data_IF_516056338843
#
_entry.id   IF_516056338843
#
_cell.length_a   1.000
_cell.length_b   1.000
_cell.length_c   1.000
_cell.angle_alpha   90.00
_cell.angle_beta   90.00
_cell.angle_gamma   90.00
#
_symmetry.space_group_name_H-M   'P 1'
#
loop_
_entity.id
_entity.type
_entity.pdbx_description
1 polymer ?
#
# COMPACT_ATOMS: atom_id res chain seq x y z
N UNK A 1 -29.73 60.68 -58.14
CA UNK A 1 -29.27 61.44 -58.44
C UNK A 1 -27.33 62.13 -58.55
N UNK A 2 -27.14 61.76 -59.65
CA UNK A 2 -25.55 62.70 -60.01
C UNK A 2 -24.44 62.14 -59.18
N UNK A 3 -23.36 61.38 -59.49
CA UNK A 3 -22.78 61.62 -61.08
C UNK A 3 -21.35 62.40 -60.65
N UNK A 4 -19.91 61.62 -61.58
CA UNK A 4 -18.96 61.96 -61.91
C UNK A 4 -18.42 61.23 -61.19
N UNK A 5 -17.45 60.26 -61.70
CA UNK A 5 -16.11 60.46 -62.27
C UNK A 5 -15.06 60.95 -62.19
N UNK A 6 -13.96 59.90 -62.43
CA UNK A 6 -12.78 60.46 -63.24
C UNK A 6 -11.39 61.06 -61.91
N UNK A 7 -10.04 59.96 -62.20
CA UNK A 7 -9.09 60.43 -62.68
C UNK A 7 -7.80 59.11 -62.58
N UNK A 8 -7.45 58.30 -63.05
CA UNK A 8 -6.23 58.24 -63.30
C UNK A 8 -5.13 58.90 -62.77
N UNK A 9 -4.11 58.04 -62.44
CA UNK A 9 -2.64 58.46 -62.65
C UNK A 9 -1.99 56.78 -61.89
N UNK A 10 -1.08 56.48 -63.25
CA UNK A 10 -0.32 55.64 -63.33
C UNK A 10 1.35 56.00 -62.60
N UNK A 11 1.83 55.52 -61.90
CA UNK A 11 2.91 55.35 -61.42
C UNK A 11 3.78 53.69 -61.26
N UNK A 12 4.79 53.35 -62.35
CA UNK A 12 5.56 52.32 -62.34
C UNK A 12 6.33 52.39 -61.39
N UNK A 13 6.76 51.63 -60.32
CA UNK A 13 8.02 51.12 -59.95
C UNK A 13 8.30 50.34 -59.81
N UNK A 14 9.66 49.09 -60.24
CA UNK A 14 10.12 48.98 -60.72
C UNK A 14 9.98 47.29 -59.72
N UNK A 15 9.94 46.17 -60.24
CA UNK A 15 9.85 44.92 -59.69
C UNK A 15 11.69 44.45 -59.36
N UNK A 16 12.20 44.41 -57.78
CA UNK A 16 12.89 43.71 -57.09
C UNK A 16 12.22 42.20 -56.83
N UNK A 17 12.90 41.42 -57.44
CA UNK A 17 12.58 39.73 -57.31
C UNK A 17 13.89 39.34 -55.83
N UNK A 18 13.70 39.42 -54.54
CA UNK A 18 14.54 39.03 -53.74
C UNK A 18 13.32 37.72 -53.70
N UNK A 19 14.42 36.38 -53.77
CA UNK A 19 14.00 35.51 -54.04
C UNK A 19 14.67 35.14 -52.13
N UNK A 20 13.82 34.73 -51.46
CA UNK A 20 13.92 34.66 -49.80
C UNK A 20 13.80 32.62 -49.99
N UNK A 21 14.60 32.00 -49.82
CA UNK A 21 14.92 30.62 -49.74
C UNK A 21 13.31 30.07 -48.61
N UNK A 22 12.30 29.73 -48.85
CA UNK A 22 11.54 28.80 -47.94
C UNK A 22 12.49 27.81 -47.26
N UNK A 23 12.82 27.73 -46.33
CA UNK A 23 13.78 27.20 -45.28
C UNK A 23 11.96 26.06 -44.97
N UNK A 24 11.28 25.49 -45.59
CA UNK A 24 10.57 24.38 -44.84
C UNK A 24 11.16 23.89 -42.99
N UNK A 25 11.36 24.32 -42.15
CA UNK A 25 11.61 23.68 -40.97
C UNK A 25 10.42 22.83 -40.41
N UNK A 26 10.31 21.54 -41.08
CA UNK A 26 9.40 20.21 -40.89
C UNK A 26 9.96 20.41 -39.03
N UNK A 27 9.31 20.65 -38.14
CA UNK A 27 9.18 20.55 -37.30
C UNK A 27 8.66 19.27 -36.43
N UNK A 28 9.56 18.52 -36.46
CA UNK A 28 8.64 16.87 -35.96
C UNK A 28 8.20 16.97 -34.83
N UNK A 29 7.27 17.97 -34.07
CA UNK A 29 6.69 17.22 -33.21
C UNK A 29 6.50 15.80 -32.88
N UNK A 30 7.46 14.91 -31.99
CA UNK A 30 6.86 13.72 -31.56
C UNK A 30 6.15 14.50 -30.57
N UNK A 31 4.73 13.97 -30.84
CA UNK A 31 3.73 13.63 -29.78
C UNK A 31 4.10 12.85 -29.07
N UNK A 32 5.21 12.68 -28.04
CA UNK A 32 4.35 11.99 -27.51
C UNK A 32 2.91 11.32 -26.61
N UNK A 33 2.67 10.60 -27.42
CA UNK A 33 1.77 9.95 -26.86
C UNK A 33 1.91 8.65 -26.06
N UNK A 34 2.04 9.47 -24.53
CA UNK A 34 2.11 8.76 -23.40
C UNK A 34 0.57 7.85 -23.98
N UNK A 35 0.75 6.72 -23.96
CA UNK A 35 -0.34 5.60 -24.11
C UNK A 35 -0.53 5.69 -22.83
N UNK A 36 -2.16 6.52 -22.07
CA UNK A 36 -2.42 6.10 -21.28
C UNK A 36 -2.76 4.70 -20.97
N UNK A 37 -2.05 4.26 -19.77
CA UNK A 37 -2.34 2.77 -19.42
C UNK A 37 -3.89 2.31 -19.61
N UNK A 38 -4.52 1.39 -20.07
CA UNK A 38 -5.74 1.54 -20.56
C UNK A 38 -6.44 0.16 -18.99
N UNK A 39 -6.39 0.75 -18.27
CA UNK A 39 -6.44 0.20 -17.37
C UNK A 39 -8.00 -0.30 -17.53
N UNK A 40 -8.62 -1.48 -17.56
CA UNK A 40 -10.11 -2.09 -17.92
C UNK A 40 -10.40 -2.76 -16.57
N UNK A 41 -11.72 -2.06 -16.11
CA UNK A 41 -11.97 -2.45 -14.47
C UNK A 41 -13.39 -3.54 -14.86
N UNK A 42 -13.29 -4.68 -13.93
CA UNK A 42 -14.29 -5.41 -14.03
C UNK A 42 -14.61 -5.71 -12.31
N UNK A 43 -16.24 -5.23 -11.89
CA UNK A 43 -16.46 -5.41 -10.95
C UNK A 43 -16.79 -7.27 -10.55
N UNK A 44 -16.00 -7.65 -9.96
CA UNK A 44 -16.07 -9.01 -9.05
C UNK A 44 -17.18 -8.98 -8.06
N UNK A 45 -18.40 -9.39 -8.43
CA UNK A 45 -19.62 -9.71 -7.55
C UNK A 45 -19.48 -10.99 -5.91
N UNK A 46 -18.52 -11.86 -6.65
CA UNK A 46 -18.23 -12.87 -5.42
C UNK A 46 -17.70 -12.23 -4.51
N UNK A 47 -16.56 -11.26 -4.83
CA UNK A 47 -15.86 -10.46 -3.54
C UNK A 47 -16.39 -9.04 -3.06
N UNK A 48 -17.67 -9.11 -3.62
CA UNK A 48 -18.18 -7.70 -3.70
C UNK A 48 -19.73 -7.65 -2.17
N UNK A 49 -19.30 -6.75 -1.09
CA UNK A 49 -20.74 -6.29 -0.19
C UNK A 49 -21.22 -5.37 -0.84
N UNK A 50 -22.59 -5.29 -0.86
CA UNK A 50 -23.62 -4.17 -1.81
C UNK A 50 -25.33 -4.50 -1.15
N UNK A 51 -25.72 -3.39 -1.02
CA UNK A 51 -27.41 -3.77 -1.00
C UNK A 51 -27.50 -4.66 -2.17
N UNK A 52 -28.31 -5.69 -1.94
CA UNK A 52 -29.65 -5.47 -0.67
C UNK A 52 -29.08 -6.20 0.14
N UNK A 53 -27.75 -6.74 0.34
CA UNK A 53 -27.13 -7.61 1.36
C UNK A 53 -27.76 -9.34 1.41
N UNK A 54 -28.04 -9.60 0.19
CA UNK A 54 -28.95 -10.71 0.14
C UNK A 54 -27.92 -12.48 0.15
N UNK A 55 -28.53 -12.89 1.53
CA UNK A 55 -27.48 -14.15 1.96
C UNK A 55 -26.65 -13.65 3.02
N UNK A 56 -26.34 -12.66 3.12
CA UNK A 56 -25.39 -11.91 4.12
C UNK A 56 -25.49 -12.71 5.88
N UNK A 57 -24.46 -13.29 6.39
CA UNK A 57 -24.95 -14.37 7.41
C UNK A 57 -26.07 -15.61 7.18
N UNK A 58 -26.56 -15.88 6.36
CA UNK A 58 -27.32 -16.89 6.28
C UNK A 58 -26.11 -18.38 5.91
N UNK A 59 -26.83 -19.52 6.17
CA UNK A 59 -26.31 -20.88 6.61
C UNK A 59 -25.44 -20.99 5.07
N UNK A 60 -26.18 -20.62 3.78
CA UNK A 60 -26.09 -22.21 3.05
C UNK A 60 -25.56 -21.32 1.34
N UNK A 61 -26.13 -20.35 0.83
CA UNK A 61 -25.78 -19.41 -0.06
C UNK A 61 -25.05 -18.19 -0.14
N UNK A 62 -24.69 -18.03 1.51
CA UNK A 62 -23.48 -17.17 1.35
C UNK A 62 -22.09 -16.69 1.15
N UNK A 63 -22.16 -15.48 0.71
CA UNK A 63 -20.66 -15.44 0.05
C UNK A 63 -19.77 -14.33 1.52
N UNK A 64 -20.51 -14.33 2.36
CA UNK A 64 -20.20 -12.96 3.40
C UNK A 64 -20.85 -13.87 4.84
N UNK A 65 -19.76 -14.05 5.51
CA UNK A 65 -20.10 -14.47 6.84
C UNK A 65 -19.68 -13.58 8.10
N UNK A 66 -20.56 -13.60 9.25
CA UNK A 66 -20.73 -12.59 9.95
C UNK A 66 -20.23 -12.89 11.30
N UNK A 67 -19.54 -12.39 12.17
CA UNK A 67 -19.24 -12.70 13.51
C UNK A 67 -19.37 -11.60 14.77
N UNK A 68 -19.38 -11.56 15.71
CA UNK A 68 -19.25 -11.02 17.15
C UNK A 68 -20.57 -10.00 16.74
N UNK A 69 -20.68 -9.12 17.31
CA UNK A 69 -21.89 -8.21 17.29
C UNK A 69 -22.15 -7.50 15.92
N UNK A 70 -21.59 -7.89 15.05
CA UNK A 70 -22.16 -7.62 13.80
C UNK A 70 -23.50 -7.95 13.27
N UNK A 71 -24.28 -7.20 13.02
CA UNK A 71 -25.89 -7.32 12.11
C UNK A 71 -26.03 -6.52 10.67
N UNK A 72 -27.14 -6.95 9.83
CA UNK A 72 -27.21 -6.75 8.59
C UNK A 72 -28.57 -5.63 8.84
N UNK A 73 -28.85 -4.93 8.14
CA UNK A 73 -29.93 -3.53 8.06
C UNK A 73 -29.92 -3.33 6.24
N UNK A 74 -31.14 -2.75 6.22
CA UNK A 74 -31.47 -2.89 4.91
C UNK A 74 -30.26 -1.88 4.17
N UNK A 75 -29.83 -0.92 4.71
CA UNK A 75 -28.79 0.09 4.04
C UNK A 75 -27.40 0.07 4.47
N UNK A 76 -26.94 -0.72 5.70
CA UNK A 76 -25.27 -1.36 5.89
C UNK A 76 -25.35 -2.39 6.59
N UNK A 77 -24.26 -2.93 6.19
CA UNK A 77 -23.86 -4.00 7.55
C UNK A 77 -22.75 -3.40 8.88
N UNK A 78 -23.71 -3.12 9.85
CA UNK A 78 -23.20 -2.70 11.07
C UNK A 78 -22.05 -3.70 11.82
N UNK A 79 -20.74 -3.60 12.22
CA UNK A 79 -19.43 -4.31 12.44
C UNK A 79 -19.69 -4.07 13.98
N UNK A 80 -19.84 -2.65 14.73
CA UNK A 80 -20.31 -2.35 15.80
C UNK A 80 -21.05 -1.89 16.37
N UNK A 81 -22.26 -1.30 16.89
CA UNK A 81 -22.92 -0.62 17.33
C UNK A 81 -22.33 0.37 18.32
N UNK A 82 -22.66 2.15 18.88
CA UNK A 82 -21.96 2.98 19.75
C UNK A 82 -22.36 2.49 21.06
N UNK A 83 -21.61 0.98 21.25
CA UNK A 83 -21.57 0.42 23.08
C UNK A 83 -20.33 0.04 22.77
N UNK A 84 -19.91 -0.08 24.53
CA UNK A 84 -18.61 -0.16 24.63
C UNK A 84 -18.24 -1.43 24.86
N UNK A 85 -17.37 -2.13 24.47
CA UNK A 85 -16.77 -3.71 24.62
C UNK A 85 -17.20 -4.47 23.52
N UNK A 86 -17.65 -3.60 21.98
CA UNK A 86 -18.61 -4.47 21.38
C UNK A 86 -16.79 -4.75 20.27
N UNK A 87 -17.04 -5.91 19.25
CA UNK A 87 -16.27 -6.81 18.48
C UNK A 87 -17.37 -7.14 17.61
N UNK A 88 -16.75 -7.33 15.71
CA UNK A 88 -17.63 -7.65 14.97
C UNK A 88 -16.96 -7.53 13.64
N UNK A 89 -17.66 -8.60 13.14
CA UNK A 89 -16.48 -8.87 11.73
C UNK A 89 -17.46 -9.15 10.56
N UNK A 90 -17.04 -9.31 9.15
CA UNK A 90 -17.66 -9.70 8.43
C UNK A 90 -16.53 -10.43 7.25
N UNK A 91 -16.62 -11.55 6.48
CA UNK A 91 -15.59 -12.19 5.92
C UNK A 91 -16.14 -13.07 4.79
N UNK A 92 -15.59 -12.29 3.09
CA UNK A 92 -15.74 -13.07 2.35
C UNK A 92 -15.13 -15.11 2.30
N UNK A 93 -16.49 -15.70 1.89
CA UNK A 93 -16.19 -17.36 1.81
C UNK A 93 -15.29 -17.38 0.68
N UNK A 94 -15.03 -16.50 -0.32
CA UNK A 94 -14.35 -17.14 -1.44
C UNK A 94 -12.82 -16.27 -1.00
N UNK A 95 -11.56 -17.66 -1.80
CA UNK A 95 -10.43 -16.70 -1.77
C UNK A 95 -10.24 -16.54 -2.96
N UNK A 96 -9.64 -15.44 -2.48
CA UNK A 96 -9.46 -14.13 -4.27
C UNK A 96 -8.03 -14.66 -4.78
N UNK A 97 -7.97 -14.58 -6.67
CA UNK A 97 -7.04 -15.26 -6.79
C UNK A 97 -6.45 -14.33 -8.13
N UNK A 98 -7.00 -12.77 -7.76
CA UNK A 98 -6.48 -11.23 -8.43
C UNK A 98 -5.46 -11.58 -8.38
N UNK A 99 -4.85 -10.78 -9.61
CA UNK A 99 -3.46 -10.43 -9.57
C UNK A 99 -2.98 -8.84 -8.91
N UNK A 100 -4.18 -8.37 -9.77
CA UNK A 100 -4.33 -6.84 -10.12
C UNK A 100 -5.96 -6.26 -9.87
N UNK A 101 -6.07 -5.71 -8.42
CA UNK A 101 -7.59 -5.28 -7.95
C UNK A 101 -7.53 -4.05 -7.37
N UNK A 102 -8.64 -3.66 -6.73
CA UNK A 102 -9.51 -2.79 -6.57
C UNK A 102 -10.48 -2.95 -5.32
N UNK A 103 -9.88 -2.22 -4.26
CA UNK A 103 -11.19 -2.86 -3.36
C UNK A 103 -11.92 -1.23 -3.00
N UNK A 104 -12.72 -0.76 -3.48
CA UNK A 104 -13.59 0.69 -3.16
C UNK A 104 -14.36 0.14 -1.59
N UNK A 105 -14.44 0.72 -0.66
CA UNK A 105 -14.69 0.74 0.58
C UNK A 105 -16.03 1.98 0.79
N UNK A 106 -17.06 2.27 1.19
CA UNK A 106 -18.03 2.90 1.64
C UNK A 106 -18.12 2.80 2.94
N UNK A 107 -18.24 3.62 3.41
CA UNK A 107 -18.28 3.07 5.09
C UNK A 107 -18.86 4.32 5.72
N UNK A 108 -19.24 4.09 6.78
CA UNK A 108 -19.91 5.45 8.34
C UNK A 108 -19.38 5.40 9.63
N UNK A 109 -18.67 6.13 9.80
CA UNK A 109 -18.49 6.20 11.40
C UNK A 109 -18.85 7.35 11.76
N UNK A 110 -19.79 6.92 13.16
CA UNK A 110 -20.61 8.10 13.78
C UNK A 110 -21.01 7.20 15.30
N UNK A 111 -20.88 8.25 16.11
CA UNK A 111 -21.72 8.25 17.64
C UNK A 111 -21.83 9.52 18.57
N UNK A 112 -22.22 9.29 19.58
CA UNK A 112 -22.92 10.06 20.66
C UNK A 112 -21.88 11.16 21.26
N UNK A 113 -20.48 10.35 20.93
CA UNK A 113 -19.43 10.80 22.17
C UNK A 113 -19.22 12.57 20.95
N UNK A 114 -18.65 13.11 21.95
CA UNK A 114 -18.37 14.23 21.57
C UNK A 114 -16.50 14.90 21.50
N UNK A 115 -16.18 15.34 20.99
CA UNK A 115 -14.62 15.42 20.97
C UNK A 115 -13.90 14.09 20.43
N UNK A 116 -12.72 14.05 21.34
CA UNK A 116 -12.43 12.77 21.07
C UNK A 116 -12.79 11.37 21.86
N UNK A 117 -14.12 11.95 22.38
CA UNK A 117 -14.69 10.75 22.99
C UNK A 117 -15.28 9.22 22.27
N UNK A 118 -14.73 9.09 21.09
CA UNK A 118 -15.01 8.05 20.41
C UNK A 118 -13.88 7.20 19.94
N UNK A 119 -14.57 5.68 19.46
CA UNK A 119 -12.65 4.69 19.66
C UNK A 119 -14.26 3.63 18.71
N UNK A 120 -12.72 2.43 18.68
CA UNK A 120 -11.84 2.53 18.74
C UNK A 120 -10.83 2.52 17.17
N UNK A 121 -12.14 2.21 16.11
CA UNK A 121 -12.11 1.89 14.72
C UNK A 121 -12.51 0.88 13.96
N UNK A 122 -11.97 0.42 12.93
CA UNK A 122 -12.39 -0.62 12.32
C UNK A 122 -11.18 -0.78 11.03
N UNK A 123 -11.15 -1.94 10.65
CA UNK A 123 -10.21 -2.87 9.66
C UNK A 123 -10.83 -2.75 8.29
N UNK A 124 -10.36 -3.21 7.18
CA UNK A 124 -10.48 -3.80 6.15
C UNK A 124 -8.68 -4.87 6.19
N UNK A 125 -9.38 -6.14 5.45
CA UNK A 125 -8.44 -6.88 5.66
C UNK A 125 -8.35 -8.20 4.07
N UNK A 126 -7.23 -8.17 3.82
CA UNK A 126 -6.69 -9.42 2.87
C UNK A 126 -5.84 -10.45 3.54
N UNK A 127 -6.37 -11.71 3.65
CA UNK A 127 -5.56 -12.25 4.86
C UNK A 127 -5.32 -13.53 4.47
N UNK A 128 -4.57 -14.47 4.70
CA UNK A 128 -4.39 -16.08 4.95
C UNK A 128 -5.95 -16.78 6.06
N UNK A 129 -5.29 -15.81 6.95
CA UNK A 129 -6.59 -16.87 7.67
C UNK A 129 -8.13 -15.92 7.79
N UNK A 130 -9.19 -16.34 7.98
CA UNK A 130 -10.52 -15.74 8.07
C UNK A 130 -10.74 -16.03 9.39
N UNK A 131 -12.49 -15.08 9.71
CA UNK A 131 -12.85 -15.31 11.24
C UNK A 131 -12.72 -15.59 12.10
N UNK A 132 -11.25 -15.26 12.07
CA UNK A 132 -10.81 -15.05 13.72
C UNK A 132 -10.57 -13.81 14.61
N UNK A 133 -11.51 -14.07 15.29
CA UNK A 133 -11.46 -12.88 16.72
C UNK A 133 -10.08 -12.13 17.16
N UNK A 134 -9.72 -11.26 17.27
CA UNK A 134 -8.92 -10.72 18.35
C UNK A 134 -8.65 -9.33 18.24
N UNK A 135 -7.76 -8.76 19.10
CA UNK A 135 -7.10 -7.44 19.73
C UNK A 135 -7.08 -6.31 18.38
N UNK A 136 -6.70 -6.57 16.86
CA UNK A 136 -6.30 -5.74 16.13
C UNK A 136 -7.82 -5.76 15.41
N UNK A 137 -8.38 -4.39 15.90
CA UNK A 137 -9.45 -3.61 15.37
C UNK A 137 -10.26 -5.14 15.26
N UNK A 138 -10.39 -5.92 15.93
CA UNK A 138 -11.66 -7.02 15.98
C UNK A 138 -11.72 -8.33 15.38
N UNK A 139 -10.27 -8.11 14.78
CA UNK A 139 -9.73 -9.93 14.76
C UNK A 139 -8.00 -9.78 15.04
N UNK A 140 -7.91 -11.43 14.37
CA UNK A 140 -6.33 -11.61 15.08
C UNK A 140 -5.01 -11.16 15.46
N UNK A 141 -4.31 -10.93 15.84
CA UNK A 141 -3.34 -10.14 15.88
C UNK A 141 -2.17 -11.61 15.12
N UNK A 142 -0.81 -10.98 14.67
CA UNK A 142 0.00 -11.84 14.01
C UNK A 142 -0.59 -12.64 12.82
N UNK A 143 -1.48 -11.69 12.13
CA UNK A 143 -2.09 -11.89 10.55
C UNK A 143 -0.76 -12.35 9.27
N UNK A 144 -1.10 -12.66 8.78
CA UNK A 144 -0.55 -12.88 7.36
C UNK A 144 -1.35 -12.85 6.66
N UNK A 145 -0.90 -11.41 5.73
CA UNK A 145 -1.59 -10.38 4.76
C UNK A 145 -1.41 -8.97 4.76
N UNK A 146 -2.32 -8.56 4.23
CA UNK A 146 -2.30 -6.78 4.66
C UNK A 146 -3.63 -6.43 5.44
N UNK A 147 -3.48 -5.41 6.22
CA UNK A 147 -4.61 -4.84 6.66
C UNK A 147 -4.31 -3.70 6.29
N UNK A 148 -5.36 -2.96 6.44
CA UNK A 148 -6.00 -1.21 6.13
C UNK A 148 -6.66 -1.06 7.18
N UNK A 149 -6.22 0.21 8.29
CA UNK A 149 -6.53 0.30 9.68
C UNK A 149 -7.15 2.02 9.63
N UNK A 150 -8.53 2.11 9.69
CA UNK A 150 -9.27 3.06 10.35
C UNK A 150 -9.27 3.66 11.58
N UNK A 151 -8.25 4.19 12.28
CA UNK A 151 -8.05 4.24 13.85
C UNK A 151 -8.66 5.81 13.98
N UNK A 152 -9.32 5.10 15.21
CA UNK A 152 -9.91 6.83 15.58
C UNK A 152 -9.91 6.77 16.57
N UNK A 153 -9.12 6.59 17.64
CA UNK A 153 -8.41 7.18 18.96
C UNK A 153 -7.02 6.73 18.96
N UNK A 154 -6.62 7.82 19.76
CA UNK A 154 -4.92 7.82 19.87
C UNK A 154 -4.55 7.48 21.32
N UNK A 155 -4.07 5.91 21.02
CA UNK A 155 -3.33 5.93 22.60
C UNK A 155 -1.82 5.79 22.78
N UNK A 156 -1.47 6.83 22.18
CA UNK A 156 -0.09 7.09 22.57
C UNK A 156 -0.07 8.36 23.03
N UNK A 157 0.22 8.90 24.03
CA UNK A 157 0.05 9.83 24.88
C UNK A 157 1.05 11.16 24.66
N UNK A 158 2.11 10.60 23.11
CA UNK A 158 2.98 11.86 23.03
C UNK A 158 2.24 12.32 21.71
N UNK A 159 1.23 12.69 21.65
CA UNK A 159 -0.24 13.42 20.44
C UNK A 159 0.63 14.02 19.15
N UNK A 160 1.84 14.91 19.68
CA UNK A 160 2.24 16.20 18.78
C UNK A 160 2.70 15.79 17.40
N UNK A 161 2.61 14.45 16.95
CA UNK A 161 3.21 13.98 15.56
C UNK A 161 2.06 13.32 14.50
N UNK A 162 0.86 12.93 14.89
CA UNK A 162 -0.36 12.45 14.28
C UNK A 162 -1.55 12.74 14.98
N UNK A 163 -2.16 13.55 13.96
CA UNK A 163 -3.59 13.72 13.93
C UNK A 163 -4.80 12.44 13.53
N UNK A 164 -5.61 12.26 14.44
CA UNK A 164 -6.91 11.37 14.15
C UNK A 164 -8.11 11.92 14.23
N UNK A 165 -8.98 11.09 13.56
CA UNK A 165 -8.96 9.82 12.25
C UNK A 165 -7.73 9.65 11.78
N UNK A 166 -6.96 7.95 11.90
CA UNK A 166 -5.84 8.05 11.32
C UNK A 166 -5.71 6.79 10.44
N UNK A 167 -5.78 6.88 8.72
CA UNK A 167 -5.77 5.67 8.15
C UNK A 167 -4.27 4.78 8.20
N UNK A 168 -4.18 3.78 8.34
CA UNK A 168 -2.36 3.53 8.06
C UNK A 168 -3.33 1.99 7.33
N UNK A 169 -1.78 1.31 6.60
CA UNK A 169 -1.53 0.06 6.13
C UNK A 169 -0.25 -0.67 6.97
N UNK A 170 -0.50 -1.99 7.46
CA UNK A 170 0.26 -3.08 7.46
C UNK A 170 0.18 -4.03 6.67
N UNK A 171 1.55 -4.73 6.40
CA UNK A 171 1.88 -6.12 5.78
C UNK A 171 2.69 -6.78 6.52
N UNK A 172 1.80 -7.89 7.03
CA UNK A 172 2.53 -8.78 7.67
C UNK A 172 2.41 -9.94 7.34
N UNK A 173 3.96 -11.14 7.96
CA UNK A 173 4.13 -12.54 7.30
C UNK A 173 3.52 -13.06 9.02
N UNK A 174 2.83 -13.07 9.97
CA UNK A 174 2.72 -13.37 11.12
C UNK A 174 3.25 -13.55 11.76
N UNK A 175 4.82 -13.03 11.87
CA UNK A 175 5.56 -13.08 13.18
C UNK A 175 5.88 -11.12 13.76
N UNK A 176 4.93 -10.61 13.24
CA UNK A 176 4.73 -9.07 13.60
C UNK A 176 3.62 -8.61 14.27
N UNK A 177 3.41 -8.36 15.77
CA UNK A 177 2.67 -8.20 16.37
C UNK A 177 2.22 -6.14 15.97
N UNK A 178 0.83 -6.45 15.87
CA UNK A 178 0.32 -4.46 16.18
C UNK A 178 0.52 -3.60 17.43
N UNK A 179 1.10 -3.14 17.44
CA UNK A 179 1.63 -2.32 18.89
C UNK A 179 0.08 -1.55 18.92
N UNK A 180 -0.99 -1.59 19.40
CA UNK A 180 -1.57 -0.70 19.99
C UNK A 180 -1.21 0.87 20.66
N UNK A 181 -0.57 0.33 21.65
CA UNK A 181 0.31 1.51 22.83
C UNK A 181 0.89 2.74 21.56
N UNK A 182 1.47 2.26 20.58
CA UNK A 182 2.01 3.05 19.88
C UNK A 182 1.14 3.02 18.38
N UNK A 183 -0.48 2.83 18.32
CA UNK A 183 -0.96 3.40 17.01
C UNK A 183 -0.78 2.30 15.77
N UNK A 184 0.15 1.23 16.25
CA UNK A 184 0.43 0.89 14.90
C UNK A 184 2.35 1.02 14.16
N UNK A 185 2.50 2.23 15.02
CA UNK A 185 3.54 3.22 13.93
C UNK A 185 4.68 2.27 13.76
N UNK A 186 4.94 1.08 14.75
CA UNK A 186 6.52 0.53 14.29
C UNK A 186 6.11 -0.44 13.13
N UNK A 187 5.33 -0.57 12.68
CA UNK A 187 5.12 -1.54 11.62
C UNK A 187 4.10 -1.61 10.48
N UNK A 188 3.87 0.14 10.44
CA UNK A 188 3.04 0.49 9.50
C UNK A 188 3.94 0.95 7.88
N UNK A 189 3.55 0.58 7.08
CA UNK A 189 4.07 1.26 6.03
C UNK A 189 3.77 2.06 5.13
N UNK A 190 3.16 3.13 6.09
CA UNK A 190 2.45 5.15 5.72
C UNK A 190 1.16 4.60 5.68
N UNK A 191 0.61 5.83 5.55
CA UNK A 191 -0.82 6.24 6.08
C UNK A 191 -0.97 7.93 6.02
N UNK A 192 -2.46 7.99 6.25
CA UNK A 192 -2.62 9.53 6.57
C UNK A 192 -3.68 9.84 7.20
N UNK A 193 -3.71 11.49 7.75
CA UNK A 193 -5.00 11.71 8.94
C UNK A 193 -6.54 11.90 7.67
N UNK A 194 -7.27 11.61 8.64
CA UNK A 194 -8.33 11.25 7.77
C UNK A 194 -9.60 11.72 8.64
N UNK A 195 -10.19 12.75 8.58
CA UNK A 195 -11.33 13.05 9.51
C UNK A 195 -12.78 12.54 8.75
N UNK A 196 -12.93 11.46 9.71
CA UNK A 196 -14.17 10.48 8.60
C UNK A 196 -15.02 9.90 9.89
N UNK A 197 -15.44 10.94 10.66
CA UNK A 197 -16.10 10.49 12.04
C UNK A 197 -17.33 12.07 11.79
N UNK A 198 -18.40 11.18 11.94
CA UNK A 198 -19.89 12.18 11.94
C UNK A 198 -19.79 13.05 11.04
N UNK A 199 -19.58 12.49 9.40
CA UNK A 199 -19.63 13.28 8.43
C UNK A 199 -21.32 13.27 7.89
N UNK A 200 -21.63 14.51 7.40
CA UNK A 200 -23.29 14.15 6.50
C UNK A 200 -23.09 13.86 5.48
N UNK A 201 -21.93 13.71 4.12
CA UNK A 201 -21.74 12.90 3.20
C UNK A 201 -21.08 12.00 3.28
N UNK A 202 -21.35 10.95 2.02
CA UNK A 202 -20.62 9.39 1.41
C UNK A 202 -19.11 9.53 2.08
N UNK A 203 -18.42 8.85 3.00
CA UNK A 203 -17.16 8.61 2.91
C UNK A 203 -16.61 7.41 2.16
N UNK A 204 -15.80 7.58 1.41
CA UNK A 204 -14.47 6.61 1.01
C UNK A 204 -13.16 6.62 0.89
N UNK A 205 -13.20 4.77 0.81
CA UNK A 205 -11.74 5.18 0.81
C UNK A 205 -11.34 3.88 -0.38
N UNK A 206 -10.29 3.54 -0.97
CA UNK A 206 -10.13 2.91 -2.18
C UNK A 206 -8.52 2.31 -1.65
N UNK A 207 -8.55 0.68 -1.67
CA UNK A 207 -7.60 0.31 -1.51
C UNK A 207 -7.06 -0.46 -3.20
N UNK A 208 -5.56 -0.25 -4.02
CA UNK A 208 -5.73 -0.48 -4.78
C UNK A 208 -4.39 -0.97 -5.08
N UNK A 209 -4.04 -2.34 -5.72
CA UNK A 209 -3.12 -3.35 -5.20
C UNK A 209 -2.70 -3.38 -7.00
N UNK A 210 -1.56 -3.11 -7.86
CA UNK A 210 -1.46 -3.61 -9.24
C UNK A 210 0.24 -3.08 -9.27
N UNK A 211 0.95 -4.27 -10.04
CA UNK A 211 2.18 -4.55 -10.68
C UNK A 211 2.97 -4.82 -9.01
N UNK A 212 2.35 -5.03 -8.09
CA UNK A 212 3.56 -4.75 -6.11
C UNK A 212 3.13 -3.68 -6.03
N UNK A 213 2.34 -2.69 -6.27
CA UNK A 213 2.50 -1.18 -5.52
C UNK A 213 0.68 -1.20 -4.89
N UNK A 214 1.17 -0.73 -3.94
CA UNK A 214 -0.05 -0.37 -3.10
C UNK A 214 -0.66 1.57 -3.09
N UNK A 215 -1.59 1.54 -3.26
CA UNK A 215 -2.29 2.75 -3.33
C UNK A 215 -3.39 2.66 -2.63
N UNK A 216 -3.43 3.49 -1.27
CA UNK A 216 -4.69 4.30 -0.66
C UNK A 216 -4.92 5.47 -0.70
N UNK A 217 -6.32 5.75 -1.49
CA UNK A 217 -6.71 7.10 -2.25
C UNK A 217 -8.09 7.20 -1.03
N UNK A 218 -8.28 8.33 -0.73
CA UNK A 218 -9.51 8.53 0.47
C UNK A 218 -10.40 9.94 -0.70
N UNK A 219 -12.03 9.50 -0.49
CA UNK A 219 -12.84 10.64 -0.72
C UNK A 219 -13.41 10.35 0.48
N UNK A 220 -13.38 12.21 1.36
CA UNK A 220 -14.21 12.32 2.68
C UNK A 220 -14.39 13.33 2.70
N UNK A 221 -14.61 14.49 1.73
CA UNK A 221 -15.08 15.65 1.91
C UNK A 221 -16.18 16.40 1.17
N UNK A 222 -16.87 14.95 0.22
CA UNK A 222 -17.60 15.30 -0.20
C UNK A 222 -17.45 15.27 -1.73
N UNK A 223 -16.78 15.62 -2.10
CA UNK A 223 -16.60 16.51 -3.60
C UNK A 223 -16.25 15.05 -4.76
N UNK A 224 -15.99 14.21 -4.15
CA UNK A 224 -15.81 13.09 -5.43
C UNK A 224 -14.62 12.99 -5.86
N UNK A 225 -13.56 13.57 -5.27
CA UNK A 225 -12.59 13.76 -5.73
C UNK A 225 -11.16 12.72 -4.65
N UNK A 226 -10.57 12.28 -4.96
CA UNK A 226 -9.78 11.47 -4.85
C UNK A 226 -8.22 11.93 -4.58
N UNK A 227 -7.98 11.57 -2.94
CA UNK A 227 -6.67 12.08 -2.41
C UNK A 227 -5.97 11.08 -1.85
N UNK A 228 -4.64 11.35 -2.31
CA UNK A 228 -3.69 10.12 -2.00
C UNK A 228 -3.28 10.15 -0.22
N UNK A 229 -3.47 9.04 0.03
CA UNK A 229 -3.41 8.95 1.67
C UNK A 229 -2.16 7.93 1.51
N UNK A 230 -1.65 6.69 0.71
CA UNK A 230 -0.57 6.11 0.86
C UNK A 230 -0.26 5.52 -0.77
N UNK A 231 0.95 5.57 -1.23
CA UNK A 231 1.40 4.95 -1.99
C UNK A 231 3.11 4.27 -1.80
N UNK A 232 2.94 2.88 -1.88
CA UNK A 232 3.91 2.51 -1.64
C UNK A 232 4.40 1.11 -2.63
N UNK A 233 5.52 1.20 -3.29
CA UNK A 233 6.24 0.11 -4.26
C UNK A 233 6.38 -0.88 -3.57
N UNK A 234 6.75 -2.35 -4.73
CA UNK A 234 7.05 -3.29 -3.80
C UNK A 234 6.92 -3.95 -2.43
N UNK A 235 5.50 -4.13 -2.71
CA UNK A 235 4.44 -4.79 -1.78
C UNK A 235 4.12 -6.15 -2.54
N UNK A 236 4.38 -7.29 -1.87
CA UNK A 236 4.04 -8.54 -2.72
C UNK A 236 3.11 -9.07 -1.47
N UNK A 237 1.60 -9.53 -1.63
CA UNK A 237 0.60 -10.18 -1.57
C UNK A 237 0.24 -11.63 -2.33
N UNK A 238 0.29 -12.69 -1.35
CA UNK A 238 -0.01 -13.88 -1.97
C UNK A 238 -1.72 -13.98 -3.11
N UNK A 239 -1.84 -14.93 -3.68
CA UNK A 239 -3.11 -14.77 -4.07
C UNK A 239 -4.10 -16.10 -3.09
N UNK A 240 -4.91 -16.26 -3.19
CA UNK A 240 -5.75 -17.20 -2.66
C UNK A 240 -6.14 -16.78 -1.02
N UNK A 241 -5.95 -15.56 -0.77
CA UNK A 241 -6.37 -14.91 0.70
C UNK A 241 -7.74 -14.08 0.70
N UNK A 242 -8.70 -13.87 1.35
CA UNK A 242 -9.69 -13.48 1.98
C UNK A 242 -9.70 -12.17 2.21
N UNK A 243 -10.76 -11.57 1.65
CA UNK A 243 -11.12 -10.01 1.95
C UNK A 243 -11.86 -10.20 3.25
N UNK A 244 -12.33 -9.15 4.27
CA UNK A 244 -13.28 -8.81 5.39
C UNK A 244 -13.10 -7.64 5.86
N UNK A 245 -13.74 -7.72 6.88
CA UNK A 245 -13.59 -6.20 7.45
C UNK A 245 -14.18 -6.57 9.11
N UNK A 246 -13.29 -5.63 9.85
CA UNK A 246 -14.35 -5.93 11.19
C UNK A 246 -13.24 -4.37 12.31
N UNK A 247 -14.11 -4.58 13.63
CA UNK A 247 -14.12 -3.29 14.40
C UNK A 247 -14.27 -3.94 15.67
N UNK A 248 -13.63 -3.03 16.21
CA UNK A 248 -14.02 -2.63 18.04
C UNK A 248 -14.49 -1.42 18.60
N UNK A 249 -15.08 -1.68 19.68
CA UNK A 249 -14.94 -0.84 20.54
C UNK A 249 -14.19 -0.85 21.80
N UNK A 250 -13.88 -0.17 22.50
CA UNK A 250 -12.86 -0.06 23.90
C UNK A 250 -14.07 0.39 25.38
N UNK A 251 -13.52 1.41 26.05
CA UNK A 251 -14.24 2.35 27.30
C UNK A 251 -15.23 3.12 26.27
N UNK A 252 -14.51 3.62 25.08
CA UNK A 252 -15.09 4.66 23.79
C UNK A 252 -15.67 3.76 22.64
N UNK A 253 -16.76 4.31 22.03
CA UNK A 253 -17.35 3.64 21.26
C UNK A 253 -18.07 4.51 19.81
N UNK A 254 -18.25 4.02 19.18
CA UNK A 254 -18.70 4.34 17.55
C UNK A 254 -19.62 3.18 17.19
N UNK A 255 -20.56 3.93 16.08
CA UNK A 255 -21.00 3.00 15.09
C UNK A 255 -20.08 2.51 14.08
N UNK A 256 -19.86 1.75 13.71
CA UNK A 256 -18.89 1.49 12.09
C UNK A 256 -19.60 0.68 11.15
N UNK A 257 -20.15 1.38 10.16
CA UNK A 257 -20.96 0.89 9.39
C UNK A 257 -20.29 1.20 7.36
N UNK A 258 -20.32 -0.55 7.48
CA UNK A 258 -19.93 -0.60 6.16
C UNK A 258 -21.54 -0.52 5.19
N UNK A 259 -21.57 0.63 4.32
CA UNK A 259 -22.60 0.49 3.42
C UNK A 259 -21.89 -0.40 2.17
N UNK A 260 -21.01 -0.30 1.47
CA UNK A 260 -20.67 -1.09 0.67
C UNK A 260 -18.82 -1.47 0.69
N UNK A 261 -18.28 -2.63 -0.03
CA UNK A 261 -17.49 -3.13 -0.74
C UNK A 261 -17.36 -3.76 -1.76
N UNK A 262 -16.76 -3.35 -2.84
CA UNK A 262 -16.70 -3.49 -4.36
C UNK A 262 -15.13 -3.54 -4.48
N UNK A 263 -14.84 -4.86 -5.33
CA UNK A 263 -13.90 -5.40 -5.80
C UNK A 263 -13.90 -5.19 -7.35
N UNK A 264 -12.85 -4.82 -7.44
CA UNK A 264 -12.85 -4.68 -9.30
C UNK A 264 -11.41 -5.30 -9.50
N UNK A 265 -11.49 -6.60 -10.61
CA UNK A 265 -10.37 -6.99 -11.21
C UNK A 265 -9.99 -5.65 -12.09
N UNK A 266 -8.64 -5.68 -12.35
CA UNK A 266 -7.53 -4.85 -13.07
C UNK A 266 -7.16 -5.55 -13.76
N UNK A 267 -7.39 -4.79 -15.39
CA UNK A 267 -6.43 -6.08 -16.46
C UNK A 267 -5.84 -4.88 -16.83
N UNK A 268 -4.17 -4.67 -16.65
CA UNK A 268 -3.14 -3.93 -16.48
C UNK A 268 -2.23 -5.25 -17.78
N UNK A 269 -1.42 -3.89 -18.61
CA UNK A 269 -0.32 -4.63 -19.59
C UNK A 269 0.90 -4.91 -18.70
N UNK A 270 1.65 -5.73 -19.15
CA UNK A 270 2.57 -6.23 -18.27
C UNK A 270 3.91 -6.38 -19.42
N UNK A 271 5.11 -5.93 -19.44
CA UNK A 271 6.23 -6.27 -19.72
C UNK A 271 6.64 -7.98 -19.36
N UNK A 272 7.57 -8.55 -20.41
CA UNK A 272 8.07 -10.17 -20.69
C UNK A 272 8.81 -9.80 -19.16
N UNK A 273 9.46 -8.88 -18.79
CA UNK A 273 9.84 -8.72 -17.22
C UNK A 273 9.28 -8.25 -16.12
N UNK A 274 8.47 -7.50 -15.97
CA UNK A 274 7.36 -7.68 -15.58
C UNK A 274 6.68 -9.06 -15.32
N UNK A 275 6.34 -9.53 -15.86
CA UNK A 275 5.97 -10.84 -15.65
C UNK A 275 6.46 -12.10 -15.40
N UNK A 276 8.03 -12.24 -15.59
CA UNK A 276 9.13 -12.86 -14.33
C UNK A 276 9.36 -12.36 -13.40
N UNK A 277 9.12 -11.18 -13.21
CA UNK A 277 9.07 -10.74 -11.68
C UNK A 277 7.95 -11.11 -10.93
N UNK A 278 6.79 -11.08 -11.52
CA UNK A 278 5.31 -11.46 -10.88
C UNK A 278 5.65 -12.70 -11.16
N UNK A 279 6.29 -13.83 -9.96
CA UNK A 279 6.46 -15.00 -9.79
C UNK A 279 5.53 -15.29 -8.28
N UNK A 280 4.82 -16.60 -8.67
CA UNK A 280 4.13 -16.46 -7.17
C UNK A 280 4.59 -16.09 -6.34
N UNK A 281 3.88 -15.26 -5.29
CA UNK A 281 4.21 -14.98 -4.30
C UNK A 281 3.70 -15.84 -3.04
N UNK A 282 5.13 -16.66 -1.81
CA UNK A 282 4.13 -17.46 -0.79
C UNK A 282 4.08 -16.80 0.18
N UNK A 283 4.86 -15.48 0.96
CA UNK A 283 4.08 -14.46 1.77
C UNK A 283 4.26 -13.37 1.76
N UNK A 284 3.60 -12.61 2.20
CA UNK A 284 3.48 -11.32 2.57
C UNK A 284 4.89 -10.58 2.50
N UNK A 285 4.95 -9.40 2.10
CA UNK A 285 6.70 -8.48 2.23
C UNK A 285 6.28 -7.30 1.62
N UNK A 286 7.46 -6.32 2.12
CA UNK A 286 7.78 -5.21 1.43
C UNK A 286 9.35 -5.08 1.30
N UNK A 287 9.46 -4.79 -0.25
CA UNK A 287 10.45 -4.29 -0.35
C UNK A 287 11.13 -3.11 0.64
N UNK A 288 12.37 -3.10 1.27
CA UNK A 288 12.88 -1.90 1.99
C UNK A 288 12.40 -2.45 3.67
N UNK A 289 10.85 -2.95 3.84
CA UNK A 289 10.58 -2.95 5.28
C UNK A 289 11.47 -4.39 6.29
N UNK A 290 12.11 -4.24 6.80
CA UNK A 290 12.77 -5.58 7.60
C UNK A 290 11.56 -5.97 8.33
N UNK A 291 11.44 -7.23 7.99
CA UNK A 291 10.77 -7.87 8.64
C UNK A 291 11.06 -8.72 10.21
N UNK A 292 10.70 -8.55 11.43
CA UNK A 292 11.12 -9.50 11.69
C UNK A 292 10.97 -10.86 11.47
N UNK A 293 12.72 -11.70 11.27
CA UNK A 293 12.53 -12.99 11.15
C UNK A 293 13.34 -13.26 9.32
N UNK A 294 12.72 -11.96 8.50
CA UNK A 294 14.00 -12.28 7.64
C UNK A 294 15.25 -11.93 7.46
N UNK A 295 16.18 -12.77 8.38
CA UNK A 295 17.75 -12.55 7.46
C UNK A 295 18.07 -12.41 5.96
N UNK A 296 17.92 -10.93 6.16
CA UNK A 296 18.64 -10.29 4.70
C UNK A 296 20.29 -10.85 4.72
N UNK A 297 20.22 -11.83 3.92
CA UNK A 297 21.44 -12.11 3.28
C UNK A 297 21.12 -10.86 2.29
N UNK A 298 22.35 -9.88 2.93
CA UNK A 298 22.93 -8.90 2.39
C UNK A 298 23.88 -9.76 1.35
N UNK A 299 24.02 -9.72 -0.07
CA UNK A 299 25.14 -10.15 -0.67
C UNK A 299 26.04 -9.06 0.28
N UNK A 300 27.06 -9.69 0.81
CA UNK A 300 28.22 -8.63 0.78
C UNK A 300 28.92 -8.18 -0.02
N UNK A 301 28.88 -6.60 -0.43
CA UNK A 301 29.23 -5.91 -1.24
C UNK A 301 30.26 -6.51 -2.22
N UNK A 302 30.51 -6.61 -3.30
CA UNK A 302 32.03 -7.69 -3.98
C UNK A 302 33.31 -6.97 -2.77
N UNK A 303 33.62 -5.52 -2.70
CA UNK A 303 34.35 -4.56 -2.31
C UNK A 303 34.65 -5.06 -1.09
N UNK A 304 33.14 -5.40 -0.18
CA UNK A 304 33.77 -6.02 1.45
C UNK A 304 34.56 -7.33 1.37
N UNK A 305 33.58 -8.50 0.55
CA UNK A 305 34.34 -9.51 0.23
C UNK A 305 35.82 -9.37 -0.24
N UNK A 306 36.20 -8.71 -1.06
CA UNK A 306 37.58 -8.15 -1.27
C UNK A 306 38.46 -8.07 -0.15
N UNK A 307 38.31 -6.43 0.35
CA UNK A 307 38.60 -6.65 1.60
C UNK A 307 39.28 -7.67 2.55
N UNK A 308 38.05 -8.86 2.94
CA UNK A 308 38.03 -9.73 3.31
C UNK A 308 39.29 -10.37 3.32
N UNK A 309 39.11 -10.82 1.84
CA UNK A 309 40.35 -11.93 1.23
C UNK A 309 41.21 -11.45 1.48
N UNK A 310 41.67 -9.77 0.57
CA UNK A 310 42.94 -9.20 0.99
C UNK A 310 43.48 -9.36 1.97
N UNK A 311 42.65 -9.08 3.84
CA UNK A 311 43.48 -8.67 5.11
C UNK A 311 43.59 -10.42 5.23
N UNK A 312 43.32 -11.16 4.62
CA UNK A 312 43.36 -12.49 5.42
C UNK A 312 44.77 -12.73 4.74
N UNK A 313 45.14 -12.81 3.40
CA UNK A 313 45.96 -13.02 2.80
C UNK A 313 47.03 -12.49 3.42
N UNK A 314 46.93 -11.08 3.37
CA UNK A 314 48.19 -10.38 4.37
C UNK A 314 48.75 -10.90 5.42
N UNK A 315 47.61 -11.31 6.57
CA UNK A 315 47.92 -11.56 7.78
C UNK A 315 48.35 -13.08 7.75
N UNK A 316 48.22 -14.13 6.74
CA UNK A 316 48.84 -15.45 6.16
C UNK A 316 50.67 -15.21 6.01
N UNK A 317 50.69 -13.89 5.18
CA UNK A 317 52.00 -13.92 5.13
C UNK A 317 53.22 -13.27 6.09
N UNK A 318 51.86 -12.57 7.06
CA UNK A 318 53.06 -11.69 8.18
C UNK A 318 52.86 -12.76 8.83
N UNK A 319 52.05 -13.73 9.19
CA UNK A 319 52.09 -15.33 10.24
C UNK A 319 53.83 -16.08 9.78
N UNK A 320 53.24 -16.19 8.48
CA UNK A 320 54.35 -16.85 7.61
C UNK A 320 55.85 -16.12 7.71
N UNK A 321 56.28 -14.93 7.86
CA UNK A 321 57.31 -14.36 7.96
C UNK A 321 57.55 -14.31 9.84
N UNK A 322 56.68 -13.88 10.38
CA UNK A 322 57.06 -14.04 11.85
C UNK A 322 57.59 -15.79 12.47
N UNK A 323 56.94 -16.24 12.25
CA UNK A 323 57.45 -18.51 11.82
C UNK A 323 58.93 -18.07 11.05
N UNK A 324 58.89 -17.42 10.49
CA UNK A 324 60.47 -17.86 9.74
C UNK A 324 61.60 -17.12 10.37
N UNK A 325 61.13 -16.07 11.12
CA UNK A 325 61.74 -15.51 12.20
C UNK A 325 62.38 -16.08 13.84
N UNK A 326 61.04 -16.74 13.67
CA UNK A 326 61.56 -17.71 15.18
C UNK A 326 62.11 -18.97 14.85
N UNK A 327 62.17 -19.53 13.82
CA UNK A 327 62.60 -20.68 13.50
C UNK A 327 64.03 -20.50 13.24
N UNK A 328 64.44 -19.00 12.47
CA UNK A 328 65.74 -18.72 12.18
C UNK A 328 66.69 -18.39 14.25
N UNK A 329 65.98 -18.03 14.78
CA UNK A 329 66.32 -17.36 15.92
C UNK A 329 66.22 -19.04 17.21
N UNK A 330 65.18 -19.66 16.63
CA UNK A 330 65.61 -21.14 17.28
C UNK A 330 66.75 -21.84 16.43
N UNK A 331 67.04 -22.34 15.77
CA UNK A 331 68.25 -22.88 14.65
C UNK A 331 69.09 -21.91 15.63
N UNK A 332 69.93 -20.65 15.49
CA UNK A 332 70.84 -20.44 15.80
C UNK A 332 71.02 -20.52 17.77
N UNK A 333 70.03 -20.84 18.37
CA UNK A 333 69.95 -21.14 19.62
C UNK A 333 70.28 -22.34 19.94
N UNK A 334 69.81 -23.35 18.55
CA UNK A 334 70.61 -24.81 18.68
C UNK A 334 72.01 -24.39 18.38
N UNK A 335 72.40 -24.34 17.69
CA UNK A 335 74.05 -23.50 17.23
C UNK A 335 74.85 -23.30 18.70
N UNK A 336 74.36 -22.42 19.51
CA UNK A 336 74.90 -22.12 20.55
C UNK A 336 75.09 -23.24 21.82
N UNK A 337 74.47 -24.61 21.38
CA UNK A 337 75.18 -25.42 22.64
C UNK A 337 75.82 -26.37 22.07
N UNK A 338 76.61 -26.41 20.80
CA UNK A 338 76.90 -27.36 20.35
C UNK A 338 78.92 -26.56 20.35
N UNK A 339 79.15 -25.23 21.45
CA UNK A 339 80.65 -25.07 21.09
C UNK A 339 81.03 -25.16 22.98
#
# INVERSE_FOLDING_TARGET
AIGVRERSSRSQWRRWRVRVPVLLIVAFVHWDTGAADQTEEYLKREHSLSKPYQGVGSSTSSLWDLLGNSLVTPQYVRLTPDLQSKQGAVWNRVPCYLRDWEMQVHFKIHGQGKKNLNGDGFAIWYTKDRMQAGPVFGSKDNFVGLGVFVDTYPNEEKQHERVFPYISAMVSNGSVTYDHSRDGRPTEIGGCTAMVRNLNHDTFFVIRYVKRRLTIMVDIDGKQEWKDCLDVPGVRLPRGYFFGASAVTGDLSDNHDLISLKLYQLSVERTPEEEKMDKEVFIPTVDNMKLPGETSTESMSGFALFLIVFFSVLGLIFAGVILLIVYSKWQERNRKHFY
#
